data_IF_146404218016
#
_entry.id   IF_146404218016
#
_cell.length_a   1.000
_cell.length_b   1.000
_cell.length_c   1.000
_cell.angle_alpha   90.00
_cell.angle_beta   90.00
_cell.angle_gamma   90.00
#
_symmetry.space_group_name_H-M   'P 1'
#
loop_
_entity.id
_entity.type
_entity.pdbx_description
1 polymer ?
#
# COMPACT_ATOMS: atom_id res chain seq x y z
N UNK A 1 -8.10 16.87 18.23
CA UNK A 1 -9.00 16.46 18.36
C UNK A 1 -10.02 16.49 19.51
N UNK A 2 -10.67 16.91 20.52
CA UNK A 2 -11.23 16.65 21.45
C UNK A 2 -11.72 15.90 21.64
N UNK A 3 -12.30 14.83 22.42
CA UNK A 3 -13.15 14.03 23.18
C UNK A 3 -14.71 13.70 22.18
N UNK A 4 -15.16 12.74 21.36
CA UNK A 4 -16.57 12.70 20.83
C UNK A 4 -15.98 13.60 19.38
N UNK A 5 -14.91 13.94 18.93
CA UNK A 5 -14.93 14.24 17.37
C UNK A 5 -13.65 13.34 16.89
N UNK A 6 -13.86 11.96 16.44
CA UNK A 6 -12.46 11.44 15.90
C UNK A 6 -11.72 11.73 14.58
N UNK A 7 -10.95 11.82 14.05
CA UNK A 7 -10.19 11.91 12.60
C UNK A 7 -9.20 11.04 12.45
N UNK A 8 -9.44 10.59 11.40
CA UNK A 8 -8.09 9.64 10.62
C UNK A 8 -7.18 9.99 10.30
N UNK A 9 -6.49 10.12 11.05
CA UNK A 9 -4.77 10.94 10.07
C UNK A 9 -4.14 10.49 9.53
N UNK A 10 -3.94 10.98 8.80
CA UNK A 10 -2.61 10.35 7.74
C UNK A 10 -0.86 10.92 8.11
N UNK A 11 0.11 10.17 7.46
CA UNK A 11 1.40 10.56 7.33
C UNK A 11 1.30 12.24 7.07
N UNK A 12 2.10 13.00 7.09
CA UNK A 12 2.44 14.66 6.44
C UNK A 12 2.68 14.13 4.81
N UNK A 13 1.94 15.05 4.20
CA UNK A 13 1.86 14.81 2.76
C UNK A 13 1.54 13.67 2.25
N UNK A 14 0.51 12.90 3.18
CA UNK A 14 0.39 11.29 2.72
C UNK A 14 -0.98 11.58 1.97
N UNK A 15 -1.12 12.78 1.18
CA UNK A 15 -2.79 12.16 0.43
C UNK A 15 -3.02 10.96 -0.56
N UNK A 16 -2.22 10.48 -0.74
CA UNK A 16 -2.45 9.00 -1.02
C UNK A 16 -2.78 7.92 -0.80
N UNK A 17 -2.33 7.90 0.48
CA UNK A 17 -2.92 7.32 1.72
C UNK A 17 -4.17 7.65 2.12
N UNK A 18 -4.14 8.96 2.51
CA UNK A 18 -5.63 9.41 2.61
C UNK A 18 -6.91 8.63 1.48
N UNK A 19 -6.73 8.95 0.21
CA UNK A 19 -7.41 8.46 -0.92
C UNK A 19 -7.44 6.98 -0.59
N UNK A 20 -6.23 6.08 -0.23
CA UNK A 20 -6.66 4.63 0.10
C UNK A 20 -7.61 4.41 0.97
N UNK A 21 -7.52 5.59 2.32
CA UNK A 21 -8.40 4.69 3.03
C UNK A 21 -9.27 5.43 3.50
N UNK A 22 -10.03 6.56 2.26
CA UNK A 22 -11.48 6.74 2.01
C UNK A 22 -11.83 5.37 1.54
N UNK A 23 -11.09 5.10 -0.14
CA UNK A 23 -11.84 4.05 -0.44
C UNK A 23 -11.86 2.75 0.23
N UNK A 24 -11.28 2.53 1.42
CA UNK A 24 -11.13 1.15 1.95
C UNK A 24 -12.75 1.32 2.72
N UNK A 25 -12.98 2.28 3.38
CA UNK A 25 -14.03 3.02 3.95
C UNK A 25 -15.15 2.43 3.26
N UNK A 26 -15.38 3.67 1.90
CA UNK A 26 -16.10 2.67 0.93
C UNK A 26 -16.35 1.30 0.98
N UNK A 27 -15.37 0.48 0.67
CA UNK A 27 -15.33 -0.80 0.52
C UNK A 27 -15.72 -1.81 1.48
N UNK A 28 -15.74 -1.35 2.79
CA UNK A 28 -16.46 -2.12 3.93
C UNK A 28 -17.75 -2.35 3.23
N UNK A 29 -18.67 -1.67 2.64
CA UNK A 29 -19.61 -2.10 2.02
C UNK A 29 -19.98 -2.40 1.02
N UNK A 30 -19.16 -2.24 -0.23
CA UNK A 30 -19.41 -2.53 -1.58
C UNK A 30 -18.09 -3.69 -1.39
N UNK A 31 -18.26 -4.79 -1.77
CA UNK A 31 -17.60 -6.19 -2.35
C UNK A 31 -16.85 -5.76 -3.70
N UNK A 32 -16.99 -5.38 -4.88
CA UNK A 32 -16.77 -4.84 -5.87
C UNK A 32 -15.44 -3.84 -5.92
N UNK A 33 -15.53 -2.75 -4.68
CA UNK A 33 -14.79 -1.90 -4.70
C UNK A 33 -13.59 -2.59 -3.88
N UNK A 34 -14.28 -3.32 -2.70
CA UNK A 34 -13.41 -3.87 -1.44
C UNK A 34 -12.00 -5.02 -2.71
N UNK A 35 -12.72 -5.82 -3.53
CA UNK A 35 -12.49 -6.63 -4.25
C UNK A 35 -11.40 -5.59 -5.49
N UNK A 36 -11.42 -4.49 -5.82
CA UNK A 36 -10.11 -3.52 -6.52
C UNK A 36 -9.33 -3.03 -6.03
N UNK A 37 -9.31 -2.93 -4.11
CA UNK A 37 -8.37 -2.93 -3.00
C UNK A 37 -7.85 -3.83 -2.91
N UNK A 38 -8.00 -5.14 -3.33
CA UNK A 38 -7.34 -6.18 -2.59
C UNK A 38 -6.19 -6.46 -4.25
N UNK A 39 -6.90 -6.10 -5.03
CA UNK A 39 -5.87 -6.53 -6.34
C UNK A 39 -5.19 -5.66 -6.29
N UNK A 40 -5.60 -4.15 -5.77
CA UNK A 40 -4.24 -3.49 -5.63
C UNK A 40 -3.31 -3.39 -4.83
N UNK A 41 -3.61 -4.67 -3.44
CA UNK A 41 -2.21 -4.35 -2.78
C UNK A 41 -1.64 -5.48 -3.20
N UNK A 42 -2.28 -6.73 -4.08
CA UNK A 42 -1.42 -7.71 -4.36
C UNK A 42 -0.44 -6.77 -5.62
N UNK A 43 -1.12 -6.36 -6.64
CA UNK A 43 0.09 -5.63 -7.32
C UNK A 43 0.92 -4.96 -6.80
N UNK A 44 0.90 -4.04 -5.70
CA UNK A 44 2.12 -3.26 -4.89
C UNK A 44 3.15 -4.98 -4.12
N UNK A 45 2.35 -6.02 -3.80
CA UNK A 45 2.56 -7.10 -2.86
C UNK A 45 3.90 -7.69 -4.42
N UNK A 46 3.32 -7.81 -5.45
CA UNK A 46 4.37 -8.64 -6.88
C UNK A 46 5.26 -7.28 -7.02
N UNK A 47 5.14 -5.98 -7.33
CA UNK A 47 6.14 -4.57 -7.25
C UNK A 47 7.21 -5.21 -6.39
N UNK A 48 7.07 -5.37 -5.08
CA UNK A 48 8.27 -5.87 -3.96
C UNK A 48 8.86 -6.79 -4.64
N UNK A 49 7.99 -7.84 -4.94
CA UNK A 49 8.99 -9.23 -4.98
C UNK A 49 9.91 -8.86 -6.04
N UNK A 50 9.70 -8.44 -7.48
CA UNK A 50 10.11 -7.95 -8.57
C UNK A 50 11.06 -7.39 -8.38
N UNK A 51 11.12 -6.12 -7.46
CA UNK A 51 12.56 -5.49 -6.84
C UNK A 51 13.45 -5.80 -5.92
N UNK A 52 13.23 -7.15 -5.07
CA UNK A 52 13.98 -7.97 -4.38
C UNK A 52 14.78 -8.75 -5.29
N UNK A 53 14.32 -9.52 -6.15
CA UNK A 53 14.34 -10.73 -7.14
C UNK A 53 15.67 -9.79 -8.13
N UNK A 54 15.51 -8.53 -8.19
CA UNK A 54 16.29 -7.61 -8.98
C UNK A 54 17.50 -7.53 -8.01
N UNK A 55 17.45 -6.88 -6.89
CA UNK A 55 18.34 -6.30 -5.76
C UNK A 55 19.49 -7.85 -5.56
N UNK A 56 18.72 -8.97 -5.54
CA UNK A 56 19.51 -10.28 -4.91
C UNK A 56 20.27 -10.47 -6.42
N UNK A 57 19.94 -10.46 -7.51
CA UNK A 57 21.18 -10.41 -8.18
C UNK A 57 22.15 -9.65 -8.16
N UNK A 58 21.86 -8.37 -8.22
CA UNK A 58 22.66 -7.65 -8.52
C UNK A 58 24.01 -7.42 -7.07
N UNK A 59 23.65 -8.10 -5.98
CA UNK A 59 24.04 -8.07 -4.91
C UNK A 59 24.77 -9.45 -5.40
N UNK A 60 24.32 -10.91 -5.61
CA UNK A 60 25.50 -11.92 -5.99
C UNK A 60 26.33 -11.25 -7.14
N UNK A 61 26.27 -10.29 -7.95
CA UNK A 61 27.04 -9.77 -8.75
C UNK A 61 28.29 -9.44 -8.26
N UNK A 62 27.88 -8.24 -7.22
CA UNK A 62 28.94 -7.76 -6.24
C UNK A 62 29.68 -8.68 -5.12
N UNK A 63 29.19 -9.62 -4.97
CA UNK A 63 30.02 -10.76 -3.98
C UNK A 63 31.08 -11.49 -5.00
N UNK A 64 31.09 -11.83 -6.48
CA UNK A 64 31.37 -12.23 -6.89
C UNK A 64 32.70 -11.77 -7.75
N UNK A 65 32.73 -10.68 -7.64
CA UNK A 65 33.72 -9.43 -8.28
C UNK A 65 35.29 -9.53 -7.14
#
# INVERSE_FOLDING_TARGET
>A
MPAGVPVATVSIGGARNAGLLAVRMLGSSDPQLRARVMAFQDRLAETVRAKDAELQKRAGKLTRD
#
